data_IF_615764231818
#
_entry.id   IF_615764231818
#
_cell.length_a   1.000
_cell.length_b   1.000
_cell.length_c   1.000
_cell.angle_alpha   90.00
_cell.angle_beta   90.00
_cell.angle_gamma   90.00
#
_symmetry.space_group_name_H-M   'P 1'
#
loop_
_entity.id
_entity.type
_entity.pdbx_description
1 polymer ?
#
# COMPACT_ATOMS: atom_id res chain seq x y z
N UNK A 1 -7.57 -56.24 -5.05
CA UNK A 1 -7.26 -55.41 -5.20
C UNK A 1 -6.28 -54.51 -5.25
N UNK A 2 -5.64 -54.68 -6.27
CA UNK A 2 -4.36 -53.70 -6.92
C UNK A 2 -4.79 -52.29 -6.45
N UNK A 3 -3.68 -51.68 -5.70
CA UNK A 3 -3.53 -50.10 -5.54
C UNK A 3 -3.47 -49.42 -7.16
N UNK A 4 -4.37 -48.78 -7.34
CA UNK A 4 -4.33 -48.27 -9.02
C UNK A 4 -3.15 -46.64 -8.71
N UNK A 5 -1.88 -47.30 -9.32
CA UNK A 5 -0.67 -46.33 -9.47
C UNK A 5 -1.43 -45.13 -9.98
N UNK A 6 -1.66 -44.02 -8.83
CA UNK A 6 -2.05 -42.84 -9.91
C UNK A 6 -0.59 -42.50 -10.12
N UNK A 7 -1.53 -41.53 -11.55
CA UNK A 7 -0.16 -41.13 -12.36
C UNK A 7 0.84 -40.18 -11.98
N UNK A 8 1.87 -40.14 -12.11
CA UNK A 8 3.07 -39.28 -11.37
C UNK A 8 3.13 -38.33 -12.50
N UNK A 9 2.92 -36.83 -12.00
CA UNK A 9 2.87 -35.72 -12.86
C UNK A 9 3.76 -35.69 -13.53
N UNK A 10 3.70 -35.52 -14.72
CA UNK A 10 5.29 -35.19 -15.61
C UNK A 10 5.90 -33.98 -15.80
N UNK A 11 7.48 -34.12 -15.47
CA UNK A 11 7.92 -32.64 -15.42
C UNK A 11 8.06 -31.84 -16.18
N UNK A 12 7.63 -32.54 -17.67
CA UNK A 12 7.86 -31.64 -18.65
C UNK A 12 6.67 -31.05 -18.64
N UNK A 13 5.16 -31.28 -18.35
CA UNK A 13 4.40 -30.43 -18.55
C UNK A 13 4.35 -29.27 -17.25
N UNK A 14 4.48 -28.07 -18.32
CA UNK A 14 4.53 -26.49 -17.95
C UNK A 14 2.89 -26.42 -17.56
N UNK A 15 2.89 -26.30 -16.20
CA UNK A 15 1.04 -25.84 -15.47
C UNK A 15 1.05 -24.86 -16.80
N UNK A 16 -0.42 -24.47 -16.51
CA UNK A 16 -0.49 -23.35 -17.34
C UNK A 16 -0.61 -22.41 -16.83
N UNK A 17 0.37 -21.36 -17.50
CA UNK A 17 0.77 -20.22 -16.94
C UNK A 17 0.65 -19.06 -18.00
N UNK A 18 0.70 -17.89 -16.66
CA UNK A 18 0.37 -16.28 -17.49
C UNK A 18 1.82 -15.38 -16.85
N UNK A 19 2.81 -15.10 -17.78
CA UNK A 19 3.18 -14.11 -17.65
C UNK A 19 3.04 -12.55 -18.01
N UNK A 20 2.92 -11.61 -16.76
CA UNK A 20 2.60 -10.25 -17.39
C UNK A 20 3.90 -9.12 -17.18
N UNK A 21 4.25 -8.30 -17.94
CA UNK A 21 4.98 -7.32 -17.84
C UNK A 21 4.45 -5.72 -17.56
N UNK A 22 4.77 -5.15 -16.58
CA UNK A 22 4.13 -3.82 -15.65
C UNK A 22 5.34 -2.57 -16.14
N UNK A 23 5.33 -1.78 -16.69
CA UNK A 23 6.33 -0.58 -16.29
C UNK A 23 5.33 0.24 -15.77
N UNK A 24 6.34 1.16 -14.40
CA UNK A 24 5.94 2.28 -14.29
C UNK A 24 6.95 3.53 -14.96
N UNK A 25 6.66 4.66 -15.11
CA UNK A 25 7.33 5.71 -15.27
C UNK A 25 6.67 7.03 -14.60
N UNK A 26 7.83 8.41 -14.97
CA UNK A 26 7.25 9.88 -14.48
C UNK A 26 7.22 9.62 -12.91
N UNK A 27 6.37 10.07 -12.64
CA UNK A 27 6.01 10.80 -11.03
C UNK A 27 5.11 9.42 -10.67
N UNK A 28 5.06 8.81 -11.37
CA UNK A 28 3.79 7.67 -10.65
C UNK A 28 5.19 6.45 -10.17
N UNK A 29 6.25 6.33 -11.18
CA UNK A 29 7.34 5.24 -10.63
C UNK A 29 8.69 6.02 -9.39
N UNK A 30 8.76 7.25 -9.55
CA UNK A 30 9.30 7.98 -8.40
C UNK A 30 7.87 7.84 -6.95
N UNK A 31 7.20 7.79 -6.72
CA UNK A 31 5.91 7.73 -5.75
C UNK A 31 5.93 6.40 -4.92
N UNK A 32 5.92 5.11 -5.88
CA UNK A 32 6.07 4.05 -5.80
C UNK A 32 7.83 3.35 -5.38
N UNK A 33 8.34 4.15 -5.74
CA UNK A 33 9.79 4.47 -4.28
C UNK A 33 9.90 4.63 -3.40
N UNK A 34 9.49 5.97 -3.25
CA UNK A 34 9.40 6.14 -2.27
C UNK A 34 8.71 6.03 -0.65
N UNK A 35 7.44 5.43 -1.44
CA UNK A 35 6.86 4.66 -0.65
C UNK A 35 7.82 3.39 -0.38
N UNK A 36 7.83 2.86 -1.11
CA UNK A 36 8.30 0.94 -0.69
C UNK A 36 9.55 1.44 0.09
N UNK A 37 10.51 2.69 0.39
CA UNK A 37 11.66 2.94 0.61
C UNK A 37 10.63 3.03 2.50
N UNK A 38 9.50 4.04 3.05
CA UNK A 38 8.93 4.22 3.68
C UNK A 38 8.42 3.00 4.65
N UNK A 39 8.09 1.77 3.17
CA UNK A 39 7.37 0.68 3.85
C UNK A 39 8.61 -0.84 4.06
N UNK A 40 9.62 -0.32 3.77
CA UNK A 40 10.58 -1.42 3.91
C UNK A 40 9.82 -2.28 2.90
N UNK A 41 9.41 -2.04 1.37
CA UNK A 41 9.47 -3.02 0.44
C UNK A 41 9.46 -2.96 -0.38
N UNK A 42 9.63 -3.52 -1.82
CA UNK A 42 10.18 -3.44 -3.02
C UNK A 42 9.66 -2.53 -3.80
N UNK A 43 10.07 -1.67 -5.04
CA UNK A 43 8.86 -1.09 -5.66
C UNK A 43 8.14 -1.83 -6.73
N UNK A 44 9.24 -3.03 -6.89
CA UNK A 44 8.06 -4.14 -7.86
C UNK A 44 7.09 -4.66 -7.12
N UNK A 45 6.76 -4.62 -6.08
CA UNK A 45 5.66 -5.50 -4.95
C UNK A 45 4.66 -4.68 -4.95
N UNK A 46 4.89 -3.34 -5.23
CA UNK A 46 3.82 -1.68 -4.78
C UNK A 46 3.33 -1.53 -6.06
N UNK A 47 4.36 -1.68 -7.80
CA UNK A 47 3.37 -2.17 -8.49
C UNK A 47 3.02 -2.47 -9.27
N UNK A 48 3.05 -4.08 -8.80
CA UNK A 48 1.67 -4.83 -9.01
C UNK A 48 0.55 -4.88 -8.55
N UNK A 49 0.89 -4.21 -6.90
CA UNK A 49 -0.56 -4.10 -6.14
C UNK A 49 -1.12 -2.95 -7.14
N UNK A 50 -0.56 -1.74 -7.83
CA UNK A 50 -0.70 -0.63 -8.00
C UNK A 50 -1.62 -0.88 -9.10
N UNK A 51 -1.01 -1.87 -10.05
CA UNK A 51 -1.47 -2.54 -11.78
C UNK A 51 -2.67 -3.36 -11.23
N UNK A 52 -2.55 -3.57 -9.81
CA UNK A 52 -4.35 -4.83 -9.46
C UNK A 52 -5.02 -3.94 -9.14
N UNK A 53 -5.06 -2.36 -9.24
CA UNK A 53 -5.79 -1.59 -8.16
C UNK A 53 -6.29 -1.39 -6.71
N UNK A 54 -5.27 -2.02 -6.16
CA UNK A 54 -5.02 -2.50 -4.72
C UNK A 54 -4.25 -1.61 -4.07
N UNK A 55 -3.47 -0.79 -4.87
CA UNK A 55 -3.09 0.24 -4.76
C UNK A 55 -2.83 1.43 -5.29
N UNK A 56 -4.65 2.28 -5.01
CA UNK A 56 -4.65 3.61 -5.64
C UNK A 56 -3.37 4.81 -4.95
N UNK A 57 -2.77 5.32 -6.02
CA UNK A 57 -1.45 6.15 -5.89
C UNK A 57 -2.48 7.47 -6.82
N UNK A 58 -2.21 8.32 -6.29
CA UNK A 58 -3.16 9.83 -6.94
C UNK A 58 -2.39 10.17 -7.61
N UNK A 59 -2.47 10.19 -8.98
CA UNK A 59 -1.88 10.56 -10.12
C UNK A 59 -2.06 11.98 -10.46
N UNK A 60 -3.37 12.39 -10.30
CA UNK A 60 -3.89 14.09 -10.15
C UNK A 60 -3.26 14.84 -8.40
N UNK A 61 -3.45 15.73 -8.64
CA UNK A 61 -3.10 16.40 -7.55
C UNK A 61 -4.28 16.55 -6.59
N UNK A 62 -4.33 16.02 -5.16
CA UNK A 62 -5.23 15.54 -4.22
C UNK A 62 -6.16 17.24 -4.24
N UNK A 63 -7.61 16.99 -4.36
CA UNK A 63 -8.48 18.01 -4.10
C UNK A 63 -7.93 18.12 -2.61
N UNK A 64 -8.00 19.94 -2.55
CA UNK A 64 -7.97 20.48 -1.07
C UNK A 64 -8.70 20.01 -0.15
N UNK A 65 -7.75 19.43 0.71
CA UNK A 65 -8.55 18.28 2.15
C UNK A 65 -9.52 19.17 2.52
N UNK A 66 -11.16 19.41 2.42
CA UNK A 66 -11.39 20.05 3.70
C UNK A 66 -11.78 19.47 5.03
N UNK A 67 -10.65 20.89 5.31
CA UNK A 67 -9.92 20.34 6.97
C UNK A 67 -11.61 20.66 7.46
N UNK A 68 -12.28 21.27 7.16
CA UNK A 68 -14.01 21.54 7.98
C UNK A 68 -14.63 20.28 8.01
N UNK A 69 -14.36 18.94 7.84
CA UNK A 69 -14.54 17.41 8.45
C UNK A 69 -14.59 17.65 9.61
N UNK A 70 -12.93 18.34 10.08
CA UNK A 70 -13.18 17.93 11.65
C UNK A 70 -13.87 19.44 12.66
N UNK A 71 -14.92 18.49 13.35
CA UNK A 71 -15.85 19.60 13.87
C UNK A 71 -15.53 19.48 15.46
N UNK A 72 -14.05 19.42 15.72
CA UNK A 72 -13.91 19.54 16.79
C UNK A 72 -14.00 20.95 17.60
N UNK A 73 -13.66 21.09 19.01
CA UNK A 73 -14.38 22.20 19.72
C UNK A 73 -12.88 23.11 19.09
N UNK A 74 -13.09 24.75 19.02
CA UNK A 74 -11.94 25.41 18.22
C UNK A 74 -11.39 25.66 18.89
N UNK A 75 -11.08 25.23 20.63
CA UNK A 75 -9.90 25.55 21.24
C UNK A 75 -8.90 24.63 21.51
N UNK A 76 -9.24 23.55 20.42
CA UNK A 76 -7.89 22.65 20.97
C UNK A 76 -6.46 22.97 20.97
N UNK A 77 -6.58 24.33 19.63
CA UNK A 77 -4.79 24.51 20.14
C UNK A 77 -4.77 26.02 21.56
N UNK A 78 -5.70 26.21 22.12
CA UNK A 78 -5.70 26.91 23.49
C UNK A 78 -5.66 25.58 24.07
N UNK A 79 -6.32 24.79 24.63
CA UNK A 79 -6.24 23.74 25.77
C UNK A 79 -4.71 22.49 25.32
N UNK A 80 -4.49 22.47 24.17
CA UNK A 80 -3.46 22.07 24.01
C UNK A 80 -2.46 22.19 24.66
N UNK A 81 -1.51 23.65 25.13
CA UNK A 81 -1.09 24.32 25.88
C UNK A 81 -1.19 23.77 27.85
N UNK A 82 -2.52 23.76 27.87
CA UNK A 82 -2.73 23.65 29.10
C UNK A 82 -2.70 21.70 29.51
N UNK A 83 -2.90 21.01 28.47
CA UNK A 83 -2.96 19.90 29.11
C UNK A 83 -1.69 19.20 28.85
N UNK A 84 -0.47 19.61 27.57
CA UNK A 84 0.77 19.62 28.08
C UNK A 84 1.70 20.34 29.31
N UNK A 85 1.07 20.91 29.94
CA UNK A 85 1.38 21.46 31.31
C UNK A 85 1.18 21.00 32.25
N UNK A 86 -0.06 19.99 32.09
CA UNK A 86 -0.96 19.25 33.23
C UNK A 86 -0.48 17.94 33.55
N UNK A 87 0.09 17.38 32.89
CA UNK A 87 0.56 15.55 32.35
C UNK A 87 1.70 15.24 32.66
N UNK A 88 3.07 15.90 33.35
CA UNK A 88 4.09 15.69 34.04
C UNK A 88 3.87 15.37 35.57
N UNK A 89 3.09 15.16 36.09
CA UNK A 89 2.74 15.36 37.77
C UNK A 89 1.66 14.03 37.96
N UNK A 90 2.14 13.23 37.98
CA UNK A 90 1.39 11.83 38.63
C UNK A 90 2.54 10.65 38.53
#
# INVERSE_FOLDING_TARGET
MSPQSEPVPDPGQAQPSITASVTMSGVEAQILRDLAAVLGRTPEELAIEHAAGLLPIPTEPLPPVDWALFDGPPDLATRADEWMHEGTGR
#
